data_IF_511532035890
#
_entry.id   IF_511532035890
#
_cell.length_a   1.000
_cell.length_b   1.000
_cell.length_c   1.000
_cell.angle_alpha   90.00
_cell.angle_beta   90.00
_cell.angle_gamma   90.00
#
_symmetry.space_group_name_H-M   'P 1'
#
loop_
_entity.id
_entity.type
_entity.pdbx_description
1 polymer ?
#
# COMPACT_ATOMS: atom_id res chain seq x y z
N UNK A 1 -13.04 8.87 -3.54
CA UNK A 1 -11.89 8.76 -3.21
C UNK A 1 -11.18 7.51 -3.57
N UNK A 2 -10.32 6.78 -3.97
CA UNK A 2 -9.35 5.59 -4.36
C UNK A 2 -10.26 4.28 -3.71
N UNK A 3 -10.42 4.53 -2.37
CA UNK A 3 -11.12 3.35 -2.06
C UNK A 3 -12.54 3.36 -2.26
N UNK A 4 -13.37 4.19 -2.44
CA UNK A 4 -14.77 4.13 -2.76
C UNK A 4 -14.62 3.45 -4.46
N UNK A 5 -13.76 4.01 -5.26
CA UNK A 5 -13.93 3.34 -6.60
C UNK A 5 -13.58 2.03 -6.48
N UNK A 6 -12.36 1.50 -5.53
CA UNK A 6 -12.46 0.14 -5.39
C UNK A 6 -13.41 -0.86 -4.79
N UNK A 7 -13.82 -0.25 -3.95
CA UNK A 7 -15.18 -0.65 -3.04
C UNK A 7 -16.43 -0.83 -4.24
N UNK A 8 -16.33 -0.27 -5.34
CA UNK A 8 -17.89 -0.58 -6.55
C UNK A 8 -17.15 -1.35 -7.74
N UNK A 9 -15.94 -1.14 -7.93
CA UNK A 9 -15.15 -2.71 -8.81
C UNK A 9 -15.24 -4.12 -8.62
N UNK A 10 -14.55 -3.80 -7.14
CA UNK A 10 -14.71 -5.06 -6.56
C UNK A 10 -15.97 -5.91 -6.28
N UNK A 11 -17.09 -5.22 -5.89
CA UNK A 11 -17.97 -5.99 -5.53
C UNK A 11 -19.07 -5.29 -6.79
N UNK A 12 -18.83 -4.98 -7.77
CA UNK A 12 -19.67 -4.81 -9.31
C UNK A 12 -20.43 -6.14 -9.33
N UNK A 13 -21.54 -6.15 -9.24
CA UNK A 13 -22.39 -7.41 -9.05
C UNK A 13 -22.29 -8.38 -7.82
N UNK A 14 -21.73 -8.48 -6.90
CA UNK A 14 -21.65 -9.23 -6.00
C UNK A 14 -21.49 -8.64 -4.49
N UNK A 15 -22.63 -9.52 -3.63
CA UNK A 15 -23.03 -8.89 -2.26
C UNK A 15 -21.20 -8.53 -1.76
N UNK A 16 -21.54 -8.13 -0.61
CA UNK A 16 -20.51 -7.68 -0.05
C UNK A 16 -20.19 -9.53 1.00
N UNK A 17 -19.60 -9.80 1.55
CA UNK A 17 -19.53 -11.58 2.13
C UNK A 17 -19.75 -11.01 3.35
N UNK A 18 -20.51 -11.66 4.39
CA UNK A 18 -20.25 -11.43 6.06
C UNK A 18 -18.75 -11.32 6.38
N UNK A 19 -18.27 -10.61 7.27
CA UNK A 19 -17.10 -10.69 8.00
C UNK A 19 -17.06 -10.19 9.15
N UNK A 20 -15.71 -10.20 10.19
CA UNK A 20 -15.44 -9.82 11.20
C UNK A 20 -14.23 -8.83 10.92
N UNK A 21 -13.69 -8.16 11.93
CA UNK A 21 -13.04 -6.98 11.96
C UNK A 21 -12.21 -7.41 13.10
N UNK A 22 -11.05 -7.55 13.29
CA UNK A 22 -9.79 -7.78 13.84
C UNK A 22 -8.85 -6.60 14.24
N UNK A 23 -8.73 -5.57 14.91
CA UNK A 23 -7.95 -4.50 15.23
C UNK A 23 -6.79 -5.04 16.43
N UNK A 24 -5.65 -4.63 15.50
CA UNK A 24 -4.56 -4.50 16.08
C UNK A 24 -3.97 -2.95 16.48
N UNK A 25 -3.02 -2.82 17.10
CA UNK A 25 -1.99 -1.71 16.84
C UNK A 25 -1.42 -1.19 15.83
N UNK A 26 -1.46 -2.03 14.68
CA UNK A 26 -0.64 -1.47 14.20
C UNK A 26 -1.08 -1.92 12.55
N UNK A 27 -1.86 -2.87 12.69
CA UNK A 27 -2.50 -3.36 11.59
C UNK A 27 -4.34 -3.73 11.95
N UNK A 28 -5.10 -3.63 11.06
CA UNK A 28 -6.50 -4.30 10.88
C UNK A 28 -6.64 -5.25 9.94
N UNK A 29 -7.10 -6.30 10.57
CA UNK A 29 -7.68 -7.90 9.40
C UNK A 29 -9.03 -7.43 8.88
N UNK A 30 -9.38 -8.23 8.14
CA UNK A 30 -11.14 -8.18 7.88
C UNK A 30 -10.72 -9.69 7.78
N UNK A 31 -11.90 -10.37 8.20
CA UNK A 31 -11.97 -11.92 7.35
C UNK A 31 -13.23 -12.30 7.44
N UNK A 32 -13.13 -12.74 5.93
CA UNK A 32 -14.28 -13.14 5.29
C UNK A 32 -15.25 -14.38 5.87
N UNK A 33 -16.17 -14.88 5.88
CA UNK A 33 -17.20 -15.74 5.96
C UNK A 33 -16.50 -17.15 5.28
N UNK A 34 -16.17 -17.25 3.97
CA UNK A 34 -15.58 -17.60 2.79
C UNK A 34 -14.20 -18.28 3.39
N UNK A 35 -13.64 -17.76 4.51
CA UNK A 35 -12.05 -17.77 4.77
C UNK A 35 -11.01 -16.85 3.99
N UNK A 36 -11.49 -15.97 3.46
CA UNK A 36 -10.75 -15.09 2.67
C UNK A 36 -10.31 -14.15 3.89
N UNK A 37 -9.21 -13.89 4.32
CA UNK A 37 -8.68 -12.53 4.61
C UNK A 37 -7.55 -11.50 4.13
N UNK A 38 -7.92 -10.14 4.49
CA UNK A 38 -7.08 -9.07 4.38
C UNK A 38 -6.95 -8.19 5.29
N UNK A 39 -5.93 -7.45 5.26
CA UNK A 39 -5.32 -6.73 5.94
C UNK A 39 -4.68 -5.11 5.68
N UNK A 40 -5.41 -4.48 6.81
CA UNK A 40 -4.27 -2.70 6.33
C UNK A 40 -3.45 -2.57 7.53
N UNK A 41 -2.95 -1.24 7.50
CA UNK A 41 -2.22 -1.11 8.32
C UNK A 41 -3.13 0.56 9.44
N UNK A 42 -3.49 0.25 10.70
CA UNK A 42 -4.12 0.84 11.48
C UNK A 42 -3.19 2.23 11.67
N UNK A 43 -3.53 3.40 11.19
CA UNK A 43 -2.64 4.73 11.62
C UNK A 43 -3.31 5.08 12.92
N UNK A 44 -2.64 5.49 14.07
CA UNK A 44 -3.19 5.84 15.45
C UNK A 44 -4.13 6.83 15.15
N UNK A 45 -5.21 6.87 14.58
CA UNK A 45 -6.21 7.61 15.23
C UNK A 45 -7.52 7.21 15.46
N UNK A 46 -7.40 6.22 16.55
CA UNK A 46 -8.48 5.24 17.22
C UNK A 46 -9.80 5.95 17.19
N UNK A 47 -9.95 7.68 17.06
CA UNK A 47 -11.01 8.11 17.14
C UNK A 47 -11.77 8.86 16.01
N UNK A 48 -11.45 8.80 14.78
CA UNK A 48 -11.80 9.31 13.67
C UNK A 48 -12.67 8.16 12.88
N UNK A 49 -14.16 7.66 13.42
CA UNK A 49 -14.74 7.09 12.60
C UNK A 49 -14.70 6.72 10.97
N UNK A 50 -14.44 7.69 10.58
CA UNK A 50 -14.57 7.79 9.48
C UNK A 50 -13.43 7.36 8.32
N UNK A 51 -12.10 7.70 9.19
CA UNK A 51 -10.67 6.97 8.74
C UNK A 51 -10.78 5.39 9.05
N UNK A 52 -11.10 5.03 10.26
CA UNK A 52 -11.42 3.62 10.69
C UNK A 52 -12.28 2.50 9.99
N UNK A 53 -13.74 3.74 8.91
CA UNK A 53 -13.98 2.73 8.13
C UNK A 53 -13.26 2.58 6.49
N UNK A 54 -12.74 3.59 6.58
CA UNK A 54 -11.55 3.11 4.98
C UNK A 54 -10.54 1.98 5.47
N UNK A 55 -10.29 2.26 6.93
CA UNK A 55 -8.92 0.85 6.94
C UNK A 55 -9.92 -0.09 6.91
N UNK A 56 -11.29 -0.63 7.31
CA UNK A 56 -11.89 -1.85 7.50
C UNK A 56 -12.15 -1.69 5.54
N UNK A 57 -12.51 -0.88 4.95
CA UNK A 57 -13.22 -0.65 3.12
C UNK A 57 -12.09 -1.42 2.76
N UNK A 58 -10.77 -0.80 3.50
CA UNK A 58 -9.39 -1.35 2.54
C UNK A 58 -9.26 -2.67 2.71
N UNK A 59 -8.71 -3.15 4.31
CA UNK A 59 -8.84 -4.74 4.74
C UNK A 59 -9.74 -5.40 3.58
N UNK A 60 -11.43 -5.00 3.31
CA UNK A 60 -12.02 -5.96 2.81
C UNK A 60 -12.22 -6.00 1.58
N UNK A 61 -11.26 -4.51 0.70
CA UNK A 61 -10.91 -5.00 -0.83
C UNK A 61 -10.16 -6.21 -0.84
N UNK A 62 -8.99 -6.25 0.32
CA UNK A 62 -7.62 -6.94 0.19
C UNK A 62 -8.15 -8.30 0.16
N UNK A 63 -9.12 -8.68 1.03
CA UNK A 63 -9.61 -9.98 1.41
C UNK A 63 -9.66 -10.79 0.17
N UNK A 64 -10.44 -9.94 -0.93
CA UNK A 64 -11.24 -10.18 -2.44
C UNK A 64 -9.74 -10.70 -3.13
N UNK A 65 -9.04 -9.16 -3.54
CA UNK A 65 -7.98 -9.33 -4.44
C UNK A 65 -6.49 -9.47 -4.00
N UNK A 66 -6.24 -9.66 -2.55
CA UNK A 66 -4.97 -10.59 -2.41
C UNK A 66 -5.06 -11.95 -2.33
N UNK A 67 -5.91 -12.70 -3.25
CA UNK A 67 -6.01 -13.89 -2.73
C UNK A 67 -4.82 -15.12 -3.48
N UNK A 68 -3.85 -16.30 -3.09
CA UNK A 68 -3.08 -17.05 -3.52
C UNK A 68 -3.51 -17.51 -4.62
N UNK A 69 -4.65 -17.41 -4.76
CA UNK A 69 -5.17 -18.48 -5.86
C UNK A 69 -5.53 -17.15 -7.48
N UNK A 70 -5.27 -16.35 -6.77
CA UNK A 70 -4.90 -15.29 -8.58
C UNK A 70 -3.07 -15.56 -8.85
N UNK A 71 -3.37 -15.34 -10.02
CA UNK A 71 -2.12 -14.89 -10.54
C UNK A 71 -1.46 -13.69 -10.23
N UNK A 72 -0.13 -13.41 -9.91
CA UNK A 72 0.24 -12.37 -9.42
C UNK A 72 2.22 -12.70 -10.42
N UNK A 73 2.38 -11.27 -10.40
CA UNK A 73 3.89 -10.99 -10.98
C UNK A 73 4.96 -11.24 -10.15
N UNK A 74 6.13 -11.02 -10.67
CA UNK A 74 7.37 -10.57 -9.82
C UNK A 74 7.36 -10.07 -8.71
N UNK A 75 7.56 -10.67 -7.17
CA UNK A 75 7.60 -9.95 -5.95
C UNK A 75 8.58 -8.87 -5.60
N UNK A 76 9.51 -8.91 -6.42
CA UNK A 76 10.89 -8.04 -5.98
C UNK A 76 10.83 -6.93 -6.63
N UNK A 77 10.34 -5.44 -5.82
CA UNK A 77 10.13 -4.39 -6.75
C UNK A 77 11.44 -3.75 -7.44
N UNK A 78 12.59 -4.18 -6.46
CA UNK A 78 13.93 -3.39 -6.75
C UNK A 78 14.29 -4.28 -7.77
N UNK A 79 14.09 -5.26 -8.04
CA UNK A 79 14.18 -6.38 -9.22
C UNK A 79 14.16 -5.94 -10.39
N UNK A 80 12.35 -6.26 -10.26
CA UNK A 80 11.58 -5.82 -11.42
C UNK A 80 11.22 -4.31 -11.82
N UNK A 81 11.52 -3.48 -11.21
CA UNK A 81 11.99 -2.22 -12.01
C UNK A 81 12.81 -1.42 -12.28
N UNK A 82 12.86 -0.89 -13.53
CA UNK A 82 14.96 -0.64 -13.61
C UNK A 82 14.78 1.11 -13.37
N UNK A 83 14.76 1.06 -11.90
CA UNK A 83 15.07 1.88 -11.12
C UNK A 83 16.39 3.27 -11.43
N UNK A 84 17.02 2.65 -12.05
CA UNK A 84 18.24 3.16 -12.41
C UNK A 84 17.87 3.72 -13.52
N UNK A 85 16.97 3.59 -14.60
CA UNK A 85 16.35 4.43 -15.48
C UNK A 85 15.76 5.45 -15.27
N UNK A 86 14.97 5.43 -13.90
CA UNK A 86 14.16 6.67 -13.24
C UNK A 86 14.79 7.96 -13.16
N UNK A 87 14.09 9.17 -13.33
CA UNK A 87 14.74 10.54 -12.92
C UNK A 87 13.46 10.58 -11.75
N UNK A 88 14.43 11.76 -10.87
CA UNK A 88 13.13 12.33 -9.61
C UNK A 88 12.66 11.51 -8.52
N UNK A 89 13.42 10.26 -8.22
CA UNK A 89 12.71 9.63 -7.22
C UNK A 89 12.06 10.58 -5.94
N UNK A 90 10.61 10.07 -5.67
CA UNK A 90 10.17 10.46 -4.46
C UNK A 90 9.68 9.41 -3.56
N UNK A 91 10.04 9.32 -2.32
CA UNK A 91 9.31 8.18 -1.80
C UNK A 91 7.87 8.89 -0.48
N UNK A 92 7.10 8.54 -0.35
CA UNK A 92 5.92 9.35 0.44
C UNK A 92 6.05 7.91 1.12
N UNK A 93 6.20 8.42 2.61
CA UNK A 93 6.16 7.58 3.57
C UNK A 93 7.67 6.55 3.49
N UNK A 94 7.95 6.72 4.49
CA UNK A 94 9.67 5.72 4.37
C UNK A 94 9.27 4.20 4.54
N UNK A 95 9.62 3.94 3.64
CA UNK A 95 9.83 2.12 3.33
C UNK A 95 11.49 1.70 3.45
N UNK A 96 11.44 1.69 4.75
CA UNK A 96 13.14 1.41 5.11
C UNK A 96 13.55 -0.11 3.99
N UNK A 97 12.93 -0.63 4.22
CA UNK A 97 13.93 -1.71 3.03
C UNK A 97 13.85 -1.58 2.05
N UNK A 98 12.93 -0.69 1.19
CA UNK A 98 13.38 -0.72 -0.46
C UNK A 98 14.16 0.37 -0.62
N UNK A 99 13.94 1.52 0.58
CA UNK A 99 15.16 2.28 0.98
C UNK A 99 16.57 1.64 0.85
N UNK A 100 16.74 0.84 1.97
CA UNK A 100 18.06 0.74 1.81
C UNK A 100 18.61 -0.13 0.66
N UNK A 101 17.84 -0.73 -0.21
CA UNK A 101 17.97 -1.53 -1.36
C UNK A 101 18.37 -0.99 -2.51
N UNK A 102 17.80 0.05 -2.65
CA UNK A 102 17.97 1.80 -3.54
C UNK A 102 19.69 2.41 -3.17
N UNK A 103 19.69 2.63 -2.07
CA UNK A 103 20.67 2.91 -1.34
C UNK A 103 22.26 2.16 -1.80
N UNK A 104 21.98 0.75 -1.03
CA UNK A 104 23.42 -0.42 -1.82
C UNK A 104 23.18 -0.11 -3.15
N UNK A 105 22.46 -0.07 -4.57
CA UNK A 105 22.55 -0.09 -5.93
C UNK A 105 22.76 1.61 -6.48
N UNK A 106 22.93 2.14 -5.24
CA UNK A 106 23.61 3.60 -5.58
C UNK A 106 22.30 4.55 -5.82
N UNK A 107 21.04 3.91 -6.06
CA UNK A 107 19.94 5.16 -6.88
C UNK A 107 19.29 5.65 -5.36
N UNK A 108 19.78 7.13 -5.45
CA UNK A 108 19.03 8.05 -4.58
C UNK A 108 17.33 8.47 -4.92
N UNK A 109 17.31 8.59 -3.65
CA UNK A 109 15.48 9.51 -3.61
C UNK A 109 15.39 10.70 -2.53
N UNK A 110 14.53 11.52 -2.84
CA UNK A 110 14.09 12.08 -2.29
C UNK A 110 12.67 11.26 -1.37
N UNK A 111 13.01 11.37 0.16
CA UNK A 111 11.86 10.43 1.17
C UNK A 111 10.99 11.69 2.07
N UNK A 112 9.95 11.23 2.16
CA UNK A 112 9.24 11.87 2.97
C UNK A 112 8.37 11.38 3.72
N UNK A 113 7.87 11.46 5.32
CA UNK A 113 7.45 10.25 6.28
C UNK A 113 6.77 11.58 7.39
N UNK A 114 5.73 11.30 7.66
CA UNK A 114 4.66 12.32 8.64
C UNK A 114 5.40 11.95 9.95
N UNK A 115 4.81 10.40 10.26
CA UNK A 115 5.14 9.89 11.30
C UNK A 115 6.58 9.35 11.91
N UNK A 116 7.43 8.97 10.96
CA UNK A 116 8.62 8.68 11.38
C UNK A 116 10.04 9.99 11.22
N UNK A 117 10.95 8.98 12.17
CA UNK A 117 11.70 10.44 12.50
C UNK A 117 13.51 9.78 11.72
N UNK A 118 13.92 10.27 11.13
CA UNK A 118 14.90 9.23 10.55
C UNK A 118 15.87 10.88 9.86
N UNK A 119 17.19 10.65 9.81
CA UNK A 119 18.48 11.37 8.91
C UNK A 119 18.25 10.65 7.65
N UNK A 120 17.19 10.60 7.22
CA UNK A 120 17.11 10.00 5.54
C UNK A 120 16.28 10.88 5.05
N UNK A 121 15.14 11.57 6.44
CA UNK A 121 14.10 11.89 5.50
C UNK A 121 14.26 13.45 4.88
N UNK A 122 14.11 13.80 3.72
CA UNK A 122 14.05 15.23 3.80
C UNK A 122 13.29 16.47 4.33
N UNK A 123 13.81 17.62 3.60
CA UNK A 123 12.92 18.87 4.51
C UNK A 123 11.83 18.58 4.37
N UNK A 124 10.73 19.20 5.10
CA UNK A 124 9.14 18.70 4.77
C UNK A 124 8.54 20.15 3.51
N UNK A 125 9.40 21.16 4.06
CA UNK A 125 9.19 22.35 3.44
C UNK A 125 9.27 22.17 1.87
N UNK A 126 10.07 21.30 1.46
CA UNK A 126 10.22 21.12 0.22
C UNK A 126 9.30 19.76 -0.53
N UNK A 127 8.39 19.27 0.34
CA UNK A 127 7.50 17.96 0.15
C UNK A 127 6.65 18.68 -1.36
N UNK A 128 5.84 19.87 -1.24
CA UNK A 128 5.17 19.76 -2.19
C UNK A 128 5.81 20.36 -3.81
N UNK A 129 6.86 20.62 -3.86
CA UNK A 129 7.57 21.08 -4.63
C UNK A 129 8.52 19.64 -5.54
N UNK A 130 8.85 18.81 -4.34
CA UNK A 130 8.97 17.02 -4.97
C UNK A 130 7.56 16.56 -5.59
N UNK A 131 6.36 16.57 -5.08
CA UNK A 131 5.13 16.42 -5.86
C UNK A 131 5.10 16.76 -6.93
N UNK A 132 5.07 18.04 -7.36
CA UNK A 132 4.62 18.75 -8.18
C UNK A 132 6.06 18.49 -9.49
N UNK A 133 7.40 18.24 -9.04
CA UNK A 133 8.24 17.96 -10.12
C UNK A 133 8.94 16.68 -10.17
N UNK A 134 8.80 15.94 -9.31
CA UNK A 134 8.73 14.50 -9.27
C UNK A 134 8.26 13.36 -10.72
N UNK A 135 9.23 12.54 -11.30
CA UNK A 135 8.62 11.51 -12.16
C UNK A 135 8.66 10.59 -11.71
N UNK A 136 8.78 10.09 -10.41
CA UNK A 136 8.85 8.37 -9.81
C UNK A 136 8.46 8.63 -8.63
N UNK A 137 7.25 8.02 -7.82
CA UNK A 137 6.73 8.03 -7.03
C UNK A 137 6.64 6.90 -6.44
N UNK A 138 7.35 6.47 -5.59
CA UNK A 138 7.31 5.64 -4.42
C UNK A 138 6.38 5.80 -3.44
N UNK A 139 5.25 4.72 -3.29
CA UNK A 139 4.65 5.66 -1.86
C UNK A 139 3.87 4.04 -0.99
N UNK A 140 4.13 4.26 -0.13
CA UNK A 140 3.35 3.33 0.80
C UNK A 140 2.07 3.28 0.78
N UNK A 141 1.29 2.21 0.45
CA UNK A 141 0.12 1.55 0.72
C UNK A 141 -0.71 2.20 1.52
N UNK A 142 -0.30 2.68 2.71
CA UNK A 142 -1.33 3.81 3.27
C UNK A 142 -1.34 5.07 2.65
N UNK A 143 -0.80 5.92 1.59
CA UNK A 143 -1.71 6.63 1.23
C UNK A 143 -3.12 6.26 0.55
N UNK A 144 -3.76 5.09 0.19
CA UNK A 144 -4.92 4.83 0.04
C UNK A 144 -5.80 5.20 0.59
N UNK A 145 -5.59 4.97 2.05
CA UNK A 145 -6.13 5.26 3.34
C UNK A 145 -6.78 6.44 3.85
N UNK A 146 -5.46 7.20 4.26
CA UNK A 146 -5.72 8.28 4.29
C UNK A 146 -5.49 9.55 3.11
N UNK A 147 -6.01 9.14 1.96
CA UNK A 147 -6.26 10.12 1.01
C UNK A 147 -5.17 10.68 0.43
N UNK A 148 -3.97 10.77 0.86
CA UNK A 148 -3.05 11.07 0.16
C UNK A 148 -2.79 10.94 -0.99
N UNK A 149 -2.81 9.85 -1.75
CA UNK A 149 -2.63 8.75 -2.92
C UNK A 149 -3.52 9.96 -4.10
N UNK A 150 -4.67 10.10 -3.93
CA UNK A 150 -5.77 10.87 -4.54
C UNK A 150 -4.97 12.51 -4.99
N UNK A 151 -4.68 13.10 -4.03
CA UNK A 151 -4.12 14.08 -3.86
C UNK A 151 -2.46 14.40 -5.43
N UNK A 152 -1.51 13.34 -4.07
CA UNK A 152 -0.79 13.00 -5.42
C UNK A 152 -0.90 12.96 -6.61
N UNK A 153 -1.58 12.26 -6.94
CA UNK A 153 -2.06 11.55 -8.73
C UNK A 153 -2.82 13.59 -9.04
N UNK A 154 -3.35 14.03 -8.38
CA UNK A 154 -3.97 15.43 -8.37
C UNK A 154 -2.56 16.26 -8.90
N UNK A 155 -2.03 16.59 -7.92
CA UNK A 155 -0.84 17.59 -7.78
C UNK A 155 0.61 17.07 -8.83
N UNK A 156 0.57 15.81 -8.91
CA UNK A 156 1.98 15.49 -10.06
C UNK A 156 2.01 15.81 -11.34
N UNK A 157 3.19 15.87 -11.81
CA UNK A 157 3.34 15.99 -13.34
C UNK A 157 2.24 14.53 -14.09
N UNK A 158 1.62 14.89 -15.61
CA UNK A 158 0.92 13.79 -16.06
C UNK A 158 1.35 12.90 -16.33
N UNK A 159 2.82 12.81 -16.70
CA UNK A 159 3.25 11.30 -17.17
C UNK A 159 4.08 10.86 -16.07
N UNK A 160 3.75 11.18 -14.86
CA UNK A 160 4.91 10.75 -13.92
C UNK A 160 4.04 9.50 -13.08
N UNK A 161 5.22 8.40 -12.77
CA UNK A 161 4.87 7.26 -12.53
C UNK A 161 4.67 6.70 -11.08
N UNK A 162 4.02 5.92 -10.62
CA UNK A 162 3.70 5.56 -9.30
C UNK A 162 3.51 4.05 -9.02
N UNK A 163 4.43 3.89 -8.07
CA UNK A 163 4.52 2.27 -7.75
C UNK A 163 4.26 2.18 -6.19
N UNK A 164 2.86 1.66 -5.82
CA UNK A 164 2.32 1.41 -4.86
C UNK A 164 3.06 -0.17 -4.09
N UNK A 165 3.45 0.40 -2.33
CA UNK A 165 3.71 -1.05 -1.75
C UNK A 165 3.45 -1.15 -0.13
N UNK A 166 3.56 -2.29 -0.24
CA UNK A 166 3.45 -2.35 1.19
C UNK A 166 1.62 -3.38 1.58
N UNK A 167 2.07 -4.13 2.74
CA UNK A 167 1.14 -4.79 2.97
C UNK A 167 -0.86 -4.65 3.48
N UNK A 168 -0.95 -3.41 3.08
CA UNK A 168 -2.19 -2.92 2.59
C UNK A 168 -2.47 -2.93 1.22
N UNK A 169 -1.61 -3.04 -0.08
CA UNK A 169 -1.84 -2.81 -1.04
C UNK A 169 -2.87 -3.56 -1.65
N UNK A 170 -3.75 -3.06 -2.44
CA UNK A 170 -4.83 -3.95 -2.93
C UNK A 170 -3.90 -4.38 -3.95
N UNK A 171 -3.90 -5.70 -4.72
CA UNK A 171 -3.20 -6.12 -5.88
C UNK A 171 -4.64 -6.33 -6.81
N UNK A 172 -5.14 -5.29 -7.16
CA UNK A 172 -5.83 -5.72 -8.36
C UNK A 172 -5.54 -4.55 -9.46
N UNK A 173 -6.05 -5.17 -10.43
CA UNK A 173 -6.08 -4.71 -11.98
C UNK A 173 -7.24 -3.36 -12.06
N UNK A 174 -7.83 -3.45 -11.10
CA UNK A 174 -9.07 -2.05 -11.61
C UNK A 174 -8.09 -0.97 -10.88
N UNK A 175 -7.22 -0.79 -10.30
CA UNK A 175 -6.85 -0.13 -9.70
C UNK A 175 -5.82 0.84 -11.12
N UNK A 176 -5.41 0.18 -11.61
CA UNK A 176 -5.21 0.89 -12.88
C UNK A 176 -5.89 1.45 -14.03
N UNK A 177 -7.31 1.52 -13.76
CA UNK A 177 -8.40 2.19 -14.42
C UNK A 177 -8.63 3.10 -13.54
N UNK A 178 -8.03 3.53 -12.22
CA UNK A 178 -8.35 4.49 -11.76
C UNK A 178 -7.58 6.13 -12.42
N UNK A 179 -6.13 5.35 -12.39
CA UNK A 179 -4.95 6.58 -13.00
C UNK A 179 -4.09 5.63 -14.26
N UNK A 180 -3.80 6.13 -14.78
CA UNK A 180 -2.59 6.21 -16.24
C UNK A 180 -1.40 5.84 -15.34
N UNK A 181 -0.84 6.85 -14.39
CA UNK A 181 -0.03 6.99 -13.35
C UNK A 181 0.66 5.89 -12.62
N UNK A 182 -0.32 4.90 -12.20
CA UNK A 182 0.06 3.52 -11.60
C UNK A 182 0.86 2.83 -12.27
N UNK A 183 1.63 2.52 -12.25
CA UNK A 183 2.75 1.52 -13.24
C UNK A 183 2.74 -0.34 -12.18
N UNK A 184 2.76 -0.19 -10.88
CA UNK A 184 2.95 -1.55 -10.54
C UNK A 184 2.52 -1.31 -9.14
N UNK A 185 1.99 -2.57 -8.14
CA UNK A 185 1.57 -2.63 -6.75
C UNK A 185 2.24 -3.33 -6.28
N UNK A 186 2.64 -3.61 -5.31
CA UNK A 186 3.51 -4.79 -4.67
C UNK A 186 3.08 -4.82 -3.27
N UNK A 187 2.33 -5.86 -2.92
CA UNK A 187 1.40 -6.13 -1.89
C UNK A 187 1.97 -7.07 -0.69
N UNK A 188 0.82 -7.68 -0.45
CA UNK A 188 1.22 -9.08 0.37
C UNK A 188 -0.26 -9.68 0.58
N UNK A 189 -0.09 -11.49 0.34
CA UNK A 189 -1.30 -12.19 0.78
C UNK A 189 -1.09 -12.92 1.64
N UNK A 190 -1.73 -12.60 2.90
CA UNK A 190 -2.32 -13.63 3.74
C UNK A 190 -2.26 -15.15 3.79
N UNK A 191 -1.21 -15.80 4.31
CA UNK A 191 -1.40 -16.96 3.98
C UNK A 191 -1.42 -17.93 5.08
N UNK A 192 -1.77 -17.78 6.54
CA UNK A 192 -2.31 -18.32 7.68
C UNK A 192 -3.11 -17.61 8.29
N UNK A 193 -3.84 -18.59 9.05
CA UNK A 193 -4.90 -17.94 10.31
C UNK A 193 -3.95 -17.63 11.24
N UNK A 194 -2.84 -17.85 11.70
CA UNK A 194 -2.18 -17.17 12.58
C UNK A 194 -1.69 -15.49 12.97
N UNK A 195 -2.05 -15.20 11.35
CA UNK A 195 -2.19 -13.56 11.04
C UNK A 195 -3.07 -13.24 11.56
N UNK A 196 -4.06 -13.20 12.28
CA UNK A 196 -4.91 -12.72 12.88
C UNK A 196 -4.40 -12.35 14.22
N UNK A 197 -5.02 -13.51 14.91
CA UNK A 197 -3.64 -13.65 16.25
C UNK A 197 -2.34 -13.20 16.24
N UNK A 198 -1.61 -12.75 15.36
CA UNK A 198 -0.75 -11.87 15.14
C UNK A 198 -0.74 -10.47 15.41
N UNK A 199 -1.83 -9.87 14.58
CA UNK A 199 -2.56 -8.31 14.50
C UNK A 199 -2.80 -8.62 15.70
N UNK A 200 -3.72 -8.63 16.44
CA UNK A 200 -4.62 -8.41 17.86
C UNK A 200 -3.45 -8.47 18.63
N UNK A 201 -2.56 -9.01 18.70
CA UNK A 201 -1.22 -9.25 19.53
C UNK A 201 -0.22 -7.83 19.13
N UNK A 202 -0.77 -7.53 18.38
CA UNK A 202 0.35 -5.98 18.07
C UNK A 202 1.17 -6.11 17.07
N UNK A 203 1.42 -7.13 16.00
CA UNK A 203 2.59 -7.69 15.50
C UNK A 203 2.49 -6.25 14.37
N UNK A 204 3.46 -5.89 14.65
CA UNK A 204 4.50 -4.99 13.22
C UNK A 204 4.78 -5.60 11.91
N UNK A 205 5.43 -5.18 11.15
CA UNK A 205 5.55 -5.55 9.66
C UNK A 205 6.30 -7.02 9.59
N UNK A 206 7.37 -6.77 10.78
CA UNK A 206 8.64 -7.74 10.24
C UNK A 206 7.90 -9.22 11.28
N UNK A 207 7.40 -8.68 12.37
CA UNK A 207 6.63 -10.05 13.13
C UNK A 207 5.26 -10.75 12.27
N UNK A 208 5.19 -9.50 11.38
CA UNK A 208 3.56 -10.65 10.04
C UNK A 208 3.94 -11.00 9.32
N UNK A 209 5.37 -11.06 8.56
CA UNK A 209 5.76 -11.61 7.47
C UNK A 209 6.39 -13.18 7.43
N UNK A 210 6.47 -13.88 8.39
CA UNK A 210 5.88 -15.17 7.95
C UNK A 210 4.36 -15.99 7.93
N UNK A 211 3.74 -14.71 8.11
CA UNK A 211 2.05 -14.92 7.39
C UNK A 211 2.16 -14.60 6.29
N UNK A 212 2.67 -13.71 5.53
CA UNK A 212 2.25 -12.86 4.39
C UNK A 212 3.66 -13.41 3.55
N UNK A 213 2.76 -14.46 2.15
CA UNK A 213 3.66 -14.21 0.96
C UNK A 213 3.65 -12.81 -0.09
N UNK A 214 4.61 -12.13 -0.32
CA UNK A 214 5.01 -11.00 -1.32
C UNK A 214 4.38 -11.01 -2.45
N UNK A 215 3.78 -10.40 -3.17
CA UNK A 215 3.05 -10.65 -4.60
C UNK A 215 3.45 -9.24 -5.63
N UNK A 216 3.02 -9.25 -6.72
CA UNK A 216 2.74 -7.91 -7.40
C UNK A 216 1.83 -8.34 -8.70
N UNK A 217 1.38 -7.05 -8.39
CA UNK A 217 0.60 -6.64 -10.07
C UNK A 217 1.40 -5.80 -11.28
N UNK A 218 1.48 -6.20 -11.91
CA UNK A 218 2.48 -4.93 -13.10
C UNK A 218 1.43 -4.77 -14.35
N UNK A 219 1.52 -3.22 -14.73
CA UNK A 219 0.37 -3.13 -15.94
C UNK A 219 1.23 -3.46 -16.89
#
# INVERSE_FOLDING_TARGET
MVIDFLMNEVFRNQQIPEYSVHDGSVFTAVECIDGKTGICAAMSSNNDKTFRNRIVQQALINSQVNNINLQYDEASFIDTIPLHKKLNIVMLGFIEPVFMQMNKKGIGCKVFDLQKKSPVLSPIEEYENSISTGDTFIITATTLTNGSFDELIKKSKKDAEVYIIGPSAPMSRYLFGYTEKLKAIFGSIVTSGDAISAIINGAGTRSLSPFLTKASVIR
#
